data_IF_584795939590
#
_entry.id   IF_584795939590
#
_cell.length_a   1.000
_cell.length_b   1.000
_cell.length_c   1.000
_cell.angle_alpha   90.00
_cell.angle_beta   90.00
_cell.angle_gamma   90.00
#
_symmetry.space_group_name_H-M   'P 1'
#
loop_
_entity.id
_entity.type
_entity.pdbx_description
1 polymer ?
#
# COMPACT_ATOMS: atom_id res chain seq x y z
N UNK A 1 14.59 55.07 -33.07
CA UNK A 1 15.42 54.17 -32.44
C UNK A 1 14.27 53.06 -32.04
N UNK A 2 14.49 52.12 -32.39
CA UNK A 2 13.30 50.94 -31.95
C UNK A 2 14.55 50.02 -31.27
N UNK A 3 14.27 50.14 -29.78
CA UNK A 3 14.66 49.17 -28.95
C UNK A 3 14.42 47.50 -28.95
N UNK A 4 14.69 46.85 -29.94
CA UNK A 4 14.42 44.94 -29.96
C UNK A 4 14.92 44.43 -28.21
N UNK A 5 13.91 44.34 -27.47
CA UNK A 5 14.19 43.92 -26.10
C UNK A 5 13.98 42.24 -27.01
N UNK A 6 14.89 41.54 -26.79
CA UNK A 6 14.62 39.99 -26.58
C UNK A 6 14.12 39.46 -25.63
N UNK A 7 12.43 38.91 -25.72
CA UNK A 7 11.77 38.30 -25.12
C UNK A 7 12.51 36.87 -24.68
N UNK A 8 12.66 37.33 -23.12
CA UNK A 8 13.23 36.07 -22.57
C UNK A 8 12.04 34.75 -22.37
N UNK A 9 11.88 33.89 -22.77
CA UNK A 9 11.06 33.04 -22.49
C UNK A 9 11.15 32.56 -20.94
N UNK A 10 10.48 32.60 -19.95
CA UNK A 10 10.09 31.91 -18.66
C UNK A 10 11.21 30.80 -18.29
N UNK A 11 12.21 30.99 -17.88
CA UNK A 11 12.49 29.14 -17.46
C UNK A 11 11.45 28.18 -17.38
N UNK A 12 12.02 27.30 -17.69
CA UNK A 12 11.17 26.27 -18.05
C UNK A 12 10.86 25.80 -16.52
N UNK A 13 9.98 25.04 -16.56
CA UNK A 13 9.49 24.93 -15.01
C UNK A 13 10.51 23.35 -15.30
N UNK A 14 11.13 23.04 -13.81
CA UNK A 14 12.02 22.43 -13.57
C UNK A 14 11.09 20.71 -13.92
N UNK A 15 12.07 20.23 -14.31
CA UNK A 15 11.26 18.80 -14.40
C UNK A 15 10.34 18.43 -12.94
N UNK A 16 8.92 18.16 -14.02
CA UNK A 16 8.39 17.85 -12.59
C UNK A 16 8.79 15.80 -12.87
N UNK A 17 9.30 15.66 -11.70
CA UNK A 17 9.56 13.82 -11.15
C UNK A 17 7.98 13.27 -11.64
N UNK A 18 7.72 13.57 -12.50
CA UNK A 18 6.18 12.57 -12.93
C UNK A 18 6.75 11.52 -13.14
N UNK A 19 6.14 9.88 -12.48
CA UNK A 19 6.41 9.04 -13.10
C UNK A 19 5.69 8.37 -14.11
N UNK A 20 6.37 8.42 -15.06
CA UNK A 20 6.15 7.71 -16.51
C UNK A 20 4.69 7.03 -16.19
N UNK A 21 4.68 5.85 -15.12
CA UNK A 21 3.44 5.62 -14.64
C UNK A 21 3.01 5.63 -13.74
N UNK A 22 2.45 7.00 -13.33
CA UNK A 22 1.79 7.32 -12.16
C UNK A 22 0.95 6.72 -11.04
N UNK A 23 0.21 6.12 -12.20
CA UNK A 23 -1.14 4.38 -11.34
C UNK A 23 0.16 3.85 -10.56
N UNK A 24 1.51 3.80 -10.60
CA UNK A 24 2.08 2.45 -9.87
C UNK A 24 2.90 2.83 -9.14
N UNK A 25 3.51 4.06 -8.79
CA UNK A 25 4.65 4.46 -8.38
C UNK A 25 4.93 5.93 -7.77
N UNK A 26 4.77 5.79 -6.28
CA UNK A 26 4.54 6.82 -5.76
C UNK A 26 6.42 7.35 -5.85
N UNK A 27 6.33 8.63 -6.64
CA UNK A 27 7.22 9.87 -7.29
C UNK A 27 8.08 9.98 -5.88
N UNK A 28 9.07 9.52 -5.43
CA UNK A 28 10.13 9.89 -4.58
C UNK A 28 10.82 11.41 -5.03
N UNK A 29 9.98 12.01 -3.96
CA UNK A 29 10.83 13.61 -4.10
C UNK A 29 11.86 14.15 -3.36
N UNK A 30 13.42 13.80 -3.52
CA UNK A 30 14.49 14.32 -2.84
C UNK A 30 14.39 15.42 -1.94
N UNK A 31 13.52 16.75 -2.43
CA UNK A 31 13.53 18.27 -1.45
C UNK A 31 12.44 17.40 -0.33
N UNK A 32 11.78 17.06 -0.28
CA UNK A 32 10.76 16.83 0.41
C UNK A 32 11.20 16.02 1.62
N UNK A 33 11.11 17.35 2.50
CA UNK A 33 11.54 16.65 4.02
C UNK A 33 10.38 15.96 5.06
N UNK A 34 10.52 14.77 5.77
CA UNK A 34 9.76 14.55 6.97
C UNK A 34 9.85 14.87 7.77
N UNK A 35 8.91 14.98 9.02
CA UNK A 35 9.19 15.38 10.18
C UNK A 35 10.26 13.77 10.87
N UNK A 36 10.75 14.08 11.62
CA UNK A 36 11.43 12.80 12.16
C UNK A 36 10.03 12.07 13.00
N UNK A 37 10.25 10.55 13.04
CA UNK A 37 8.65 9.78 13.61
C UNK A 37 8.87 10.19 15.11
N UNK A 38 7.98 10.70 15.93
CA UNK A 38 7.30 9.92 16.97
C UNK A 38 7.86 8.79 17.82
N UNK A 39 8.44 8.47 18.61
CA UNK A 39 7.96 7.39 19.68
C UNK A 39 6.85 6.98 19.80
N UNK A 40 6.21 5.49 19.64
CA UNK A 40 4.94 4.89 20.26
C UNK A 40 5.04 3.77 20.69
N UNK A 41 4.03 3.25 21.41
CA UNK A 41 4.00 1.72 21.68
C UNK A 41 3.93 1.21 20.79
N UNK A 42 4.71 -0.18 20.53
CA UNK A 42 3.97 -1.04 19.94
C UNK A 42 2.63 -2.15 20.36
N UNK A 43 1.49 -2.05 19.70
CA UNK A 43 0.49 -2.95 19.91
C UNK A 43 0.92 -4.54 19.00
N UNK A 44 1.02 -5.50 19.16
CA UNK A 44 0.72 -6.84 18.80
C UNK A 44 -0.31 -7.18 17.77
N UNK A 45 -0.98 -6.59 17.37
CA UNK A 45 -2.18 -6.78 16.53
C UNK A 45 -2.95 -8.27 16.46
N UNK A 46 -2.19 -9.16 16.35
CA UNK A 46 -2.48 -10.49 16.01
C UNK A 46 -2.23 -11.28 17.26
N UNK A 47 -1.56 -10.83 18.21
CA UNK A 47 -1.54 -11.67 19.67
C UNK A 47 -3.59 -12.40 19.85
N UNK A 48 -4.34 -10.96 19.71
CA UNK A 48 -5.75 -10.87 20.44
C UNK A 48 -6.56 -11.88 19.25
N UNK A 49 -6.29 -12.00 17.88
CA UNK A 49 -6.99 -12.14 17.10
C UNK A 49 -7.84 -13.20 17.08
N UNK A 50 -8.83 -12.97 16.36
CA UNK A 50 -9.89 -14.63 16.40
C UNK A 50 -9.00 -15.28 14.95
N UNK A 51 -8.79 -16.75 15.55
CA UNK A 51 -7.64 -17.68 14.87
C UNK A 51 -8.64 -18.32 13.32
N UNK A 52 -10.10 -18.16 13.73
CA UNK A 52 -10.80 -18.34 13.00
C UNK A 52 -11.04 -17.87 11.41
N UNK A 53 -10.19 -16.56 11.49
CA UNK A 53 -10.43 -15.59 10.22
C UNK A 53 -11.81 -15.29 9.89
N UNK A 54 -12.80 -15.24 10.49
CA UNK A 54 -14.32 -14.79 9.75
C UNK A 54 -14.53 -13.73 9.24
N UNK A 55 -13.64 -12.76 9.74
CA UNK A 55 -13.59 -11.10 9.26
C UNK A 55 -12.53 -11.02 8.38
N UNK A 56 -11.46 -11.71 7.96
CA UNK A 56 -10.37 -11.66 7.25
C UNK A 56 -11.00 -12.50 5.84
N UNK A 57 -11.69 -13.59 6.03
CA UNK A 57 -12.04 -14.52 4.95
C UNK A 57 -13.52 -15.01 5.16
N UNK A 58 -14.39 -13.93 4.26
CA UNK A 58 -15.23 -13.42 4.39
C UNK A 58 -16.37 -14.79 3.36
N UNK A 59 -17.66 -15.27 3.57
CA UNK A 59 -17.96 -16.54 2.69
C UNK A 59 -17.80 -16.42 1.22
N UNK A 60 -17.57 -16.99 0.53
CA UNK A 60 -17.16 -17.24 -0.72
C UNK A 60 -15.63 -16.78 -1.40
N UNK A 61 -14.83 -16.09 -0.08
CA UNK A 61 -13.03 -16.06 -0.06
C UNK A 61 -12.46 -17.86 -0.31
N UNK A 62 -11.47 -17.50 -0.35
CA UNK A 62 -10.62 -18.93 -0.60
C UNK A 62 -9.23 -19.07 -0.29
N UNK A 63 -8.67 -19.72 0.79
CA UNK A 63 -7.27 -19.80 1.10
C UNK A 63 -6.63 -21.16 0.51
N UNK A 64 -5.83 -21.23 -0.06
CA UNK A 64 -4.93 -22.40 -0.62
C UNK A 64 -3.26 -21.92 0.07
N UNK A 65 -3.10 -22.82 0.57
CA UNK A 65 -1.70 -23.03 1.18
C UNK A 65 -0.63 -23.80 -0.19
N UNK A 66 0.08 -22.55 -0.32
CA UNK A 66 1.31 -22.87 -1.53
C UNK A 66 2.15 -24.12 -0.83
N UNK A 67 2.70 -23.81 0.37
CA UNK A 67 3.50 -24.85 0.68
C UNK A 67 2.93 -25.66 2.08
N UNK A 68 3.40 -26.18 2.99
CA UNK A 68 2.97 -26.98 4.42
C UNK A 68 3.33 -25.89 5.47
N UNK A 69 4.33 -25.16 5.18
CA UNK A 69 5.10 -24.15 5.81
C UNK A 69 4.87 -23.07 6.06
N UNK A 70 5.31 -22.45 4.85
CA UNK A 70 4.92 -21.21 4.78
C UNK A 70 4.24 -20.97 2.88
N UNK A 71 3.99 -19.75 3.01
CA UNK A 71 3.11 -19.26 1.99
C UNK A 71 1.71 -19.90 1.86
N UNK A 72 0.59 -18.63 1.74
CA UNK A 72 -1.02 -18.74 1.46
C UNK A 72 -0.93 -17.70 0.05
N UNK A 73 -2.11 -18.09 -0.35
CA UNK A 73 -2.56 -17.62 -1.29
C UNK A 73 -4.02 -17.62 -1.34
N UNK A 74 -5.10 -16.20 -0.98
CA UNK A 74 -5.94 -15.62 -0.44
C UNK A 74 -6.93 -15.01 -2.27
N UNK A 75 -8.30 -15.81 -2.49
CA UNK A 75 -8.68 -14.87 -3.55
C UNK A 75 -10.32 -14.78 -3.05
N UNK A 76 -10.69 -13.21 -3.38
CA UNK A 76 -11.85 -12.88 -3.01
C UNK A 76 -12.06 -12.13 -1.74
N UNK A 77 -11.02 -11.64 -1.15
CA UNK A 77 -10.68 -10.49 -0.52
C UNK A 77 -9.94 -9.51 -1.23
N UNK A 78 -10.53 -8.26 -0.37
CA UNK A 78 -10.04 -6.82 -0.91
C UNK A 78 -9.73 -5.98 0.33
N UNK A 79 -8.41 -6.02 0.55
CA UNK A 79 -7.83 -5.75 1.79
C UNK A 79 -7.94 -4.18 1.87
N UNK A 80 -8.24 -3.29 1.00
CA UNK A 80 -8.89 -1.79 1.28
C UNK A 80 -10.58 -1.72 1.81
N UNK A 81 -10.94 -3.16 2.14
CA UNK A 81 -12.43 -3.34 2.77
C UNK A 81 -12.15 -3.41 4.00
N UNK A 82 -11.11 -4.09 4.46
CA UNK A 82 -10.64 -5.19 5.70
C UNK A 82 -11.55 -4.11 6.84
N UNK A 83 -12.20 -4.61 7.96
CA UNK A 83 -12.60 -4.23 9.20
C UNK A 83 -11.29 -4.37 10.07
N UNK A 84 -11.47 -3.60 11.25
CA UNK A 84 -10.14 -3.35 11.85
C UNK A 84 -10.14 -5.03 12.56
N UNK A 85 -11.05 -5.74 12.88
CA UNK A 85 -10.91 -6.85 13.12
C UNK A 85 -9.76 -7.41 12.16
N UNK A 86 -10.87 -7.48 10.87
CA UNK A 86 -9.95 -8.40 9.69
C UNK A 86 -8.46 -7.48 9.46
N UNK A 87 -8.11 -6.62 10.12
CA UNK A 87 -6.84 -6.45 10.15
C UNK A 87 -5.69 -7.23 10.93
N UNK A 88 -6.43 -7.29 12.04
CA UNK A 88 -5.26 -8.03 13.28
C UNK A 88 -5.89 -9.51 13.16
N UNK A 89 -6.61 -10.31 12.42
CA UNK A 89 -6.90 -11.62 11.64
C UNK A 89 -5.62 -11.94 10.39
N UNK A 90 -5.96 -10.39 9.93
CA UNK A 90 -4.22 -10.59 8.69
C UNK A 90 -2.93 -10.84 9.07
N UNK A 91 -2.55 -9.87 10.36
CA UNK A 91 -1.57 -10.18 11.46
C UNK A 91 -1.35 -11.11 11.95
N UNK A 92 -2.42 -11.89 12.37
CA UNK A 92 -1.60 -13.29 12.83
C UNK A 92 -1.64 -14.54 11.72
N UNK A 93 -2.61 -13.73 10.61
CA UNK A 93 -2.41 -15.24 9.38
C UNK A 93 -1.03 -15.25 8.32
N UNK A 94 -0.37 -13.93 8.49
CA UNK A 94 0.93 -13.57 8.21
C UNK A 94 2.14 -14.39 9.05
N UNK A 95 2.06 -13.93 10.37
CA UNK A 95 2.91 -14.62 11.54
C UNK A 95 2.83 -16.21 12.11
N UNK A 96 1.43 -16.28 11.22
CA UNK A 96 1.53 -17.86 11.24
C UNK A 96 2.04 -18.32 9.38
N UNK A 97 2.01 -17.81 8.66
CA UNK A 97 2.47 -18.42 6.73
C UNK A 97 3.28 -17.54 6.55
N UNK A 98 4.15 -16.88 6.96
CA UNK A 98 5.18 -15.52 6.69
C UNK A 98 4.82 -14.96 5.59
N UNK A 99 4.18 -15.87 4.56
CA UNK A 99 4.37 -14.77 3.45
C UNK A 99 2.44 -15.11 2.85
N UNK A 100 1.78 -14.29 2.33
CA UNK A 100 0.74 -14.25 2.06
C UNK A 100 -0.03 -13.58 0.69
N UNK A 101 -0.32 -14.14 -0.12
CA UNK A 101 -0.52 -13.39 -1.57
C UNK A 101 -1.87 -13.20 -1.36
N UNK A 102 -2.44 -11.75 -1.67
CA UNK A 102 -3.71 -11.66 -2.46
C UNK A 102 -3.99 -11.54 -3.29
N UNK A 103 -4.96 -12.45 -4.42
CA UNK A 103 -5.06 -11.57 -5.69
C UNK A 103 -6.37 -10.53 -5.84
N UNK A 104 -6.90 -9.99 -7.04
CA UNK A 104 -7.15 -9.04 -7.87
C UNK A 104 -7.52 -7.63 -6.91
N UNK A 105 -6.34 -7.62 -6.15
CA UNK A 105 -6.37 -6.32 -5.65
C UNK A 105 -6.97 -4.82 -6.51
N UNK A 106 -7.78 -3.90 -5.56
CA UNK A 106 -8.02 -2.25 -5.89
C UNK A 106 -7.10 -1.20 -5.27
N UNK A 107 -5.84 -1.83 -5.06
CA UNK A 107 -4.87 -0.86 -4.64
C UNK A 107 -4.37 0.13 -6.20
N UNK A 108 -4.41 -0.37 -7.11
CA UNK A 108 -3.79 0.10 -8.20
C UNK A 108 -5.21 1.36 -8.17
N UNK A 109 -6.48 1.44 -8.31
CA UNK A 109 -7.53 2.32 -8.36
C UNK A 109 -7.53 2.90 -7.37
N UNK A 110 -7.27 3.14 -5.99
CA UNK A 110 -7.22 3.81 -5.12
C UNK A 110 -6.13 5.39 -5.05
N UNK A 111 -7.39 6.21 -4.84
CA UNK A 111 -6.46 7.86 -4.97
C UNK A 111 -5.45 7.35 -3.67
N UNK A 112 -4.40 8.31 -4.20
CA UNK A 112 -2.77 8.58 -3.43
C UNK A 112 -3.25 9.03 -1.91
N UNK A 113 -3.06 8.91 -1.09
CA UNK A 113 -3.32 9.37 0.50
C UNK A 113 -1.99 10.23 0.62
#
# INVERSE_FOLDING_TARGET
>A
MLLFVPHLSPPSPPPTNRSQYPAYLPTWNPTQKYPPLETFSHIEHGKGADPTFKELLPSGSKIQKLTPSIGSEVTGVQLSKLTKEGKDQLALLVAQRKVVAFRDQDFADLPLQ
#
